data_IF_239842337131
#
_entry.id   IF_239842337131
#
_cell.length_a   1.000
_cell.length_b   1.000
_cell.length_c   1.000
_cell.angle_alpha   90.00
_cell.angle_beta   90.00
_cell.angle_gamma   90.00
#
_symmetry.space_group_name_H-M   'P 1'
#
loop_
_entity.id
_entity.type
_entity.pdbx_description
1 polymer ?
#
# COMPACT_ATOMS: atom_id res chain seq x y z
N UNK A 1 10.01 8.84 7.90
CA UNK A 1 9.18 9.63 8.73
C UNK A 1 8.83 8.56 9.91
N UNK A 2 8.67 9.06 11.16
CA UNK A 2 8.01 8.31 12.15
C UNK A 2 6.28 8.70 11.90
N UNK A 3 5.59 7.26 11.94
CA UNK A 3 4.76 7.17 11.57
C UNK A 3 4.30 5.79 10.41
N UNK A 4 5.15 6.12 9.20
CA UNK A 4 5.51 5.17 7.96
C UNK A 4 5.41 3.33 8.16
N UNK A 5 4.60 3.11 7.90
CA UNK A 5 4.60 1.62 7.98
C UNK A 5 4.93 0.78 6.79
N UNK A 6 5.78 -0.11 6.91
CA UNK A 6 6.61 -0.80 5.65
C UNK A 6 5.79 -2.54 5.73
N UNK A 7 5.51 -2.58 4.46
CA UNK A 7 3.89 -3.81 4.04
C UNK A 7 5.42 -5.17 3.15
N UNK A 8 5.49 -5.56 3.32
CA UNK A 8 5.93 -6.69 2.57
C UNK A 8 5.19 -7.26 1.31
N UNK A 9 5.38 -7.20 0.48
CA UNK A 9 4.89 -7.76 -0.75
C UNK A 9 4.65 -8.90 -1.37
N UNK A 10 3.72 -9.83 -1.32
CA UNK A 10 3.60 -10.90 -1.03
C UNK A 10 4.39 -11.36 -2.64
N UNK A 11 4.63 -12.91 -2.72
CA UNK A 11 5.34 -13.60 -3.78
C UNK A 11 4.12 -13.30 -5.09
N UNK A 12 3.04 -13.34 -5.29
CA UNK A 12 2.03 -12.53 -6.42
C UNK A 12 1.76 -11.48 -6.37
N UNK A 13 2.48 -10.50 -5.99
CA UNK A 13 2.27 -9.01 -5.99
C UNK A 13 1.38 -8.39 -5.03
N UNK A 14 0.84 -9.10 -3.92
CA UNK A 14 -0.26 -8.92 -3.27
C UNK A 14 0.21 -8.41 -1.87
N UNK A 15 -0.84 -7.21 -1.06
CA UNK A 15 -0.67 -7.37 0.26
C UNK A 15 -1.97 -7.75 1.02
N UNK A 16 -1.36 -8.63 2.15
CA UNK A 16 -2.59 -8.83 3.17
C UNK A 16 -3.14 -7.74 3.92
N UNK A 17 -4.09 -7.18 3.73
CA UNK A 17 -4.10 -5.92 4.24
C UNK A 17 -6.44 -6.09 4.66
N UNK A 18 -6.10 -6.63 5.35
CA UNK A 18 -7.87 -7.18 5.83
C UNK A 18 -8.37 -8.05 4.46
N UNK A 19 -7.59 -9.19 4.09
CA UNK A 19 -8.00 -9.29 2.78
C UNK A 19 -6.96 -9.65 1.94
N UNK A 20 -6.60 -10.12 0.57
CA UNK A 20 -5.61 -10.38 -0.39
C UNK A 20 -5.98 -9.02 -1.63
N UNK A 21 -4.85 -8.04 -1.32
CA UNK A 21 -5.17 -6.91 -2.30
C UNK A 21 -3.95 -6.92 -3.27
N UNK A 22 -4.31 -7.48 -4.63
CA UNK A 22 -3.61 -7.14 -5.71
C UNK A 22 -2.74 -5.62 -5.83
N UNK A 23 -1.40 -5.60 -5.93
CA UNK A 23 -0.77 -4.43 -5.72
C UNK A 23 -0.30 -4.34 -7.53
N UNK A 24 1.07 -5.32 -7.65
CA UNK A 24 1.68 -5.33 -8.24
C UNK A 24 2.67 -6.26 -8.86
N UNK A 25 2.84 -7.00 -9.76
CA UNK A 25 3.37 -8.18 -10.25
C UNK A 25 5.03 -7.61 -9.89
N UNK A 26 5.43 -6.54 -10.39
CA UNK A 26 6.61 -6.13 -10.76
C UNK A 26 7.46 -6.08 -9.01
N UNK A 27 6.60 -5.99 -8.15
CA UNK A 27 6.61 -5.35 -6.53
C UNK A 27 6.52 -7.20 -5.67
N UNK A 28 6.70 -7.60 -6.34
CA UNK A 28 6.93 -9.58 -5.71
C UNK A 28 8.27 -9.10 -4.74
N UNK A 29 7.81 -9.64 -3.32
CA UNK A 29 9.22 -9.77 -2.34
C UNK A 29 9.65 -8.50 -1.99
N UNK A 30 9.34 -7.25 -2.57
CA UNK A 30 9.25 -5.91 -2.28
C UNK A 30 8.80 -5.26 -1.11
N UNK A 31 9.41 -3.96 -0.60
CA UNK A 31 8.54 -3.59 0.53
C UNK A 31 8.00 -2.11 0.24
N UNK A 32 6.50 -1.78 0.10
CA UNK A 32 6.03 -0.76 -0.22
C UNK A 32 5.64 0.32 1.65
N UNK A 33 5.79 1.36 1.58
CA UNK A 33 5.51 1.94 2.74
C UNK A 33 4.45 2.49 2.51
N UNK A 34 3.33 2.69 3.49
CA UNK A 34 2.69 3.35 4.32
C UNK A 34 2.30 4.43 5.12
N UNK A 35 1.56 5.88 4.51
CA UNK A 35 2.02 6.73 5.08
C UNK A 35 0.71 7.51 5.49
N UNK A 36 0.22 8.22 6.50
CA UNK A 36 -1.16 8.40 6.43
C UNK A 36 -0.83 9.94 6.03
N UNK A 37 -1.55 10.59 4.96
CA UNK A 37 -2.27 11.45 4.53
C UNK A 37 -3.11 12.45 4.70
N UNK A 38 -3.97 11.90 5.40
CA UNK A 38 -5.42 12.36 5.79
C UNK A 38 -6.49 11.38 6.82
N UNK A 39 -7.07 11.76 7.61
CA UNK A 39 -7.67 11.04 8.93
C UNK A 39 -8.14 10.12 7.95
N UNK A 40 -7.54 8.52 8.04
CA UNK A 40 -7.98 7.47 7.72
C UNK A 40 -7.28 6.87 6.56
N UNK A 41 -6.97 7.83 6.09
CA UNK A 41 -6.13 7.43 4.54
C UNK A 41 -4.33 7.46 4.64
N UNK A 42 -4.08 6.12 4.25
CA UNK A 42 -2.52 5.80 4.16
C UNK A 42 -2.15 6.15 2.24
N UNK A 43 -1.42 6.47 1.88
CA UNK A 43 -0.73 7.19 0.59
C UNK A 43 0.18 5.47 0.41
N UNK A 44 -0.03 4.63 -0.23
CA UNK A 44 0.87 3.77 -0.61
C UNK A 44 1.93 4.04 -1.44
N UNK A 45 3.39 3.97 -1.39
CA UNK A 45 4.73 4.48 -1.87
C UNK A 45 5.51 3.10 -2.28
N UNK A 46 5.98 3.25 -3.46
CA UNK A 46 7.23 2.46 -3.83
C UNK A 46 8.44 3.09 -3.91
N UNK A 47 9.63 3.39 -2.82
CA UNK A 47 10.21 4.55 -2.78
C UNK A 47 9.75 5.77 -3.25
N UNK A 48 10.28 6.84 -4.19
CA UNK A 48 9.59 7.89 -4.08
C UNK A 48 8.22 7.85 -5.13
N UNK A 49 7.51 6.76 -5.72
CA UNK A 49 6.36 6.43 -6.50
C UNK A 49 5.27 6.11 -5.54
N UNK A 50 4.32 7.19 -5.88
CA UNK A 50 3.05 7.14 -5.57
C UNK A 50 2.37 6.02 -6.37
N UNK A 51 1.96 4.48 -5.50
CA UNK A 51 1.30 3.47 -6.13
C UNK A 51 -0.56 3.47 -6.46
N UNK A 52 -0.79 3.99 -5.19
CA UNK A 52 -2.51 4.07 -4.63
C UNK A 52 -2.49 4.75 -3.31
N UNK A 53 -3.68 4.76 -2.69
CA UNK A 53 -3.98 5.41 -1.82
C UNK A 53 -4.81 4.08 -0.86
N UNK A 54 -4.96 3.85 0.13
CA UNK A 54 -5.72 2.97 1.31
C UNK A 54 -6.60 3.75 2.20
N UNK A 55 -7.71 3.15 1.78
CA UNK A 55 -9.17 3.53 2.18
C UNK A 55 -8.99 3.23 4.23
N UNK A 56 -8.55 3.33 4.92
CA UNK A 56 -8.63 2.23 6.39
C UNK A 56 -10.09 2.62 6.62
N UNK A 57 -10.82 2.85 6.65
CA UNK A 57 -12.33 3.14 6.90
C UNK A 57 -13.53 1.77 5.87
N UNK A 58 -13.23 2.31 5.09
CA UNK A 58 -13.78 1.26 3.69
C UNK A 58 -12.63 -0.42 3.67
N UNK A 59 -11.38 0.25 3.63
CA UNK A 59 -10.42 -1.08 3.94
C UNK A 59 -10.17 -1.28 2.30
N UNK A 60 -10.06 -0.56 1.55
CA UNK A 60 -10.49 -0.68 -0.19
C UNK A 60 -8.85 -0.01 -0.82
N UNK A 61 -8.52 -0.07 -1.66
CA UNK A 61 -7.21 0.41 -2.32
C UNK A 61 -8.27 1.74 -3.54
N UNK A 62 -7.48 2.82 -3.41
CA UNK A 62 -7.82 3.22 -4.62
C UNK A 62 -6.40 3.53 -5.45
N UNK A 63 -6.88 3.71 -6.73
CA UNK A 63 -5.83 3.66 -7.69
C UNK A 63 -6.02 5.21 -7.95
N UNK A 64 -4.50 5.35 -8.03
CA UNK A 64 -4.44 6.64 -9.24
C UNK A 64 -4.25 6.00 -10.46
N UNK A 65 -4.87 6.45 -11.46
CA UNK A 65 -5.14 5.92 -12.95
C UNK A 65 -4.21 6.74 -13.32
#
# INVERSE_FOLDING_TARGET
>A
PEGAKLYKVGEKGDLRLNGRTFLSAALRGEYVRFLEVDDGIDVILFDRLILAYYDRAEKRIIRID
#
